data_IF_044215775710
#
_entry.id   IF_044215775710
#
_cell.length_a   1.000
_cell.length_b   1.000
_cell.length_c   1.000
_cell.angle_alpha   90.00
_cell.angle_beta   90.00
_cell.angle_gamma   90.00
#
_symmetry.space_group_name_H-M   'P 1'
#
loop_
_entity.id
_entity.type
_entity.pdbx_description
1 polymer ?
#
# COMPACT_ATOMS: atom_id res chain seq x y z
N UNK A 1 26.81 -41.70 -57.19
CA UNK A 1 26.73 -40.66 -56.35
C UNK A 1 26.51 -40.84 -54.64
N UNK A 2 27.57 -40.01 -54.03
CA UNK A 2 28.21 -40.53 -52.67
C UNK A 2 26.96 -40.28 -51.10
N UNK A 3 27.10 -41.16 -50.39
CA UNK A 3 27.40 -40.26 -48.88
C UNK A 3 28.13 -41.14 -47.82
N UNK A 4 29.25 -40.89 -47.40
CA UNK A 4 29.74 -41.40 -46.26
C UNK A 4 29.08 -40.83 -44.86
N UNK A 5 28.74 -41.44 -43.36
CA UNK A 5 29.59 -41.00 -42.39
C UNK A 5 30.07 -41.91 -41.12
N UNK A 6 31.07 -41.79 -40.59
CA UNK A 6 31.98 -42.70 -40.19
C UNK A 6 31.35 -43.01 -38.45
N UNK A 7 32.36 -43.89 -38.49
CA UNK A 7 31.80 -44.72 -36.63
C UNK A 7 32.77 -44.30 -35.73
N UNK A 8 32.42 -43.24 -34.43
CA UNK A 8 33.07 -43.22 -33.33
C UNK A 8 32.46 -44.11 -32.13
N UNK A 9 33.62 -44.92 -31.96
CA UNK A 9 33.86 -45.80 -30.65
C UNK A 9 34.56 -45.05 -30.54
N UNK A 10 34.03 -44.66 -28.35
CA UNK A 10 34.90 -44.55 -27.77
C UNK A 10 34.86 -45.06 -26.46
N UNK A 11 35.29 -45.78 -25.48
CA UNK A 11 34.66 -46.86 -24.87
C UNK A 11 34.75 -45.37 -23.23
N UNK A 12 34.09 -45.26 -22.64
CA UNK A 12 34.03 -45.10 -21.06
C UNK A 12 33.92 -46.16 -20.58
N UNK A 13 35.09 -45.94 -19.94
CA UNK A 13 36.07 -46.52 -18.75
C UNK A 13 34.75 -46.36 -17.79
N UNK A 14 34.07 -46.97 -16.93
CA UNK A 14 33.49 -46.62 -15.27
C UNK A 14 34.33 -46.10 -14.33
N UNK A 15 34.99 -45.16 -14.46
CA UNK A 15 36.33 -44.66 -13.38
C UNK A 15 35.03 -44.56 -11.70
N UNK A 16 34.47 -45.42 -10.78
CA UNK A 16 34.13 -44.59 -9.85
C UNK A 16 34.33 -43.31 -9.23
N UNK A 17 33.84 -42.06 -9.06
CA UNK A 17 34.02 -40.67 -9.00
C UNK A 17 34.19 -41.21 -7.33
N UNK A 18 35.89 -41.23 -6.96
CA UNK A 18 36.03 -40.81 -5.31
C UNK A 18 35.18 -39.82 -4.58
N UNK A 19 34.60 -39.82 -4.21
CA UNK A 19 33.74 -38.87 -3.64
C UNK A 19 34.10 -39.06 -2.10
N UNK A 20 35.24 -38.19 -1.80
CA UNK A 20 35.77 -38.40 -0.35
C UNK A 20 34.61 -37.54 0.84
N UNK A 21 34.82 -38.91 1.54
CA UNK A 21 33.95 -39.06 2.48
C UNK A 21 34.37 -37.99 3.46
N UNK A 22 33.63 -36.73 3.14
CA UNK A 22 34.29 -35.98 5.03
C UNK A 22 32.17 -36.01 5.33
N UNK A 23 32.10 -36.94 6.52
CA UNK A 23 31.17 -36.73 7.29
C UNK A 23 31.33 -35.92 8.43
N UNK A 24 31.04 -34.49 7.99
CA UNK A 24 31.17 -33.25 8.79
C UNK A 24 29.67 -33.70 9.10
N UNK A 25 28.98 -33.17 10.29
CA UNK A 25 27.47 -33.24 10.72
C UNK A 25 27.20 -31.86 9.73
N UNK A 26 26.55 -32.43 9.00
CA UNK A 26 25.59 -30.65 7.93
C UNK A 26 24.65 -30.08 9.14
N UNK A 27 25.19 -29.13 9.09
CA UNK A 27 24.58 -27.94 10.41
C UNK A 27 23.27 -27.51 9.14
N UNK A 28 22.20 -27.26 9.90
CA UNK A 28 20.82 -27.05 9.12
C UNK A 28 20.87 -25.64 8.82
N UNK A 29 20.38 -25.27 7.55
CA UNK A 29 20.52 -23.81 7.06
C UNK A 29 20.14 -23.13 7.58
N UNK A 30 20.76 -21.72 8.10
CA UNK A 30 20.82 -20.65 8.99
C UNK A 30 21.74 -19.36 8.25
N UNK A 31 21.51 -18.42 9.04
CA UNK A 31 22.16 -17.29 8.88
C UNK A 31 21.79 -16.14 10.03
N UNK A 32 23.08 -16.33 10.96
CA UNK A 32 22.84 -15.46 12.12
C UNK A 32 23.15 -14.37 12.34
N UNK A 33 23.43 -14.08 11.40
CA UNK A 33 24.19 -11.94 11.11
C UNK A 33 23.07 -12.43 10.51
N UNK A 34 21.94 -12.89 9.69
CA UNK A 34 20.79 -11.86 9.15
C UNK A 34 19.60 -11.87 10.55
N UNK A 35 19.53 -13.06 11.27
CA UNK A 35 18.92 -12.93 12.45
C UNK A 35 19.21 -11.90 13.73
N UNK A 36 20.76 -11.78 13.85
CA UNK A 36 20.95 -10.60 14.53
C UNK A 36 20.26 -9.31 14.03
N UNK A 37 20.57 -8.95 12.83
CA UNK A 37 19.83 -8.45 11.84
C UNK A 37 18.73 -7.54 11.97
N UNK A 38 17.96 -8.68 11.93
CA UNK A 38 16.31 -8.79 12.42
C UNK A 38 16.03 -8.31 13.24
N UNK A 39 16.65 -8.79 14.79
CA UNK A 39 16.18 -8.18 16.02
C UNK A 39 16.79 -7.20 16.00
N UNK A 40 17.88 -6.71 15.54
CA UNK A 40 18.45 -5.19 15.81
C UNK A 40 17.49 -4.42 15.66
N UNK A 41 17.17 -4.33 14.44
CA UNK A 41 16.63 -3.18 13.42
C UNK A 41 15.14 -3.68 14.10
N UNK A 42 14.04 -4.84 14.84
CA UNK A 42 13.19 -4.27 15.49
C UNK A 42 13.38 -4.08 16.88
N UNK A 43 14.38 -3.73 17.20
CA UNK A 43 14.82 -2.97 18.65
C UNK A 43 15.10 -1.15 18.24
N UNK A 44 15.38 -1.06 17.08
CA UNK A 44 15.36 0.29 17.40
C UNK A 44 14.48 1.25 16.09
N UNK A 45 13.20 0.47 15.69
CA UNK A 45 12.38 1.13 15.18
C UNK A 45 11.26 0.02 15.01
N UNK A 46 9.90 0.59 15.55
CA UNK A 46 8.51 0.04 15.31
C UNK A 46 8.13 0.12 14.29
N UNK A 47 8.88 0.77 13.02
CA UNK A 47 8.46 0.21 11.56
C UNK A 47 8.93 -0.86 11.26
N UNK A 48 10.25 -0.96 11.35
CA UNK A 48 11.27 -2.18 11.18
C UNK A 48 10.15 -3.30 12.18
N UNK A 49 9.84 -3.57 12.97
CA UNK A 49 8.94 -4.38 13.60
C UNK A 49 7.76 -4.77 12.20
N UNK A 50 6.90 -3.73 12.22
CA UNK A 50 6.09 -4.41 11.15
C UNK A 50 6.16 -4.84 9.30
N UNK A 51 7.41 -4.32 9.61
CA UNK A 51 8.04 -4.67 8.13
C UNK A 51 8.33 -6.68 7.99
N UNK A 52 9.03 -6.48 9.81
CA UNK A 52 9.66 -7.92 9.69
C UNK A 52 8.30 -8.96 9.94
N UNK A 53 7.42 -8.46 10.94
CA UNK A 53 6.20 -9.44 11.23
C UNK A 53 5.66 -10.46 9.76
N UNK A 54 5.87 -9.44 8.50
CA UNK A 54 5.20 -9.64 7.44
C UNK A 54 5.90 -10.69 7.21
N UNK A 55 7.15 -11.18 7.23
CA UNK A 55 8.28 -11.87 6.32
C UNK A 55 8.30 -13.15 7.46
N UNK A 56 8.30 -12.93 8.67
CA UNK A 56 8.53 -13.98 9.68
C UNK A 56 7.53 -14.28 10.17
N UNK A 57 7.53 -15.87 10.82
CA UNK A 57 6.52 -16.26 11.43
C UNK A 57 7.45 -16.65 12.81
N UNK A 58 7.06 -17.55 13.97
CA UNK A 58 7.31 -17.56 14.79
C UNK A 58 8.02 -19.25 14.98
N UNK A 59 9.22 -19.39 15.03
CA UNK A 59 9.80 -20.97 15.31
C UNK A 59 10.73 -20.62 13.43
N UNK A 60 10.72 -19.48 12.66
CA UNK A 60 11.71 -19.21 11.39
C UNK A 60 13.27 -19.25 12.48
N UNK A 61 13.20 -18.39 13.33
CA UNK A 61 14.92 -18.41 14.10
C UNK A 61 15.59 -19.56 14.50
N UNK A 62 16.53 -19.56 13.52
CA UNK A 62 17.70 -21.17 13.70
C UNK A 62 17.76 -20.97 15.85
N UNK A 63 18.67 -19.84 16.02
CA UNK A 63 18.67 -19.89 17.32
C UNK A 63 17.57 -19.48 18.62
N UNK A 64 17.20 -20.51 19.16
CA UNK A 64 16.57 -20.92 20.10
C UNK A 64 16.36 -19.12 21.31
N UNK A 65 17.57 -18.74 21.35
CA UNK A 65 17.90 -17.65 22.15
C UNK A 65 17.06 -16.10 21.58
N UNK A 66 17.08 -15.98 19.93
CA UNK A 66 16.75 -15.04 18.96
C UNK A 66 15.48 -15.36 18.96
N UNK A 67 14.89 -16.41 18.96
CA UNK A 67 13.18 -16.82 18.98
C UNK A 67 12.38 -15.80 20.67
N UNK A 68 13.01 -16.14 21.68
CA UNK A 68 12.35 -15.80 22.63
C UNK A 68 12.96 -14.46 22.90
N UNK A 69 13.37 -13.64 22.29
CA UNK A 69 13.68 -12.14 21.79
C UNK A 69 12.91 -11.98 21.22
N UNK A 70 12.02 -12.73 20.05
CA UNK A 70 11.29 -12.17 19.00
C UNK A 70 9.85 -12.43 19.48
N UNK A 71 9.75 -13.34 20.33
CA UNK A 71 8.22 -13.31 21.12
C UNK A 71 8.24 -12.14 21.98
N UNK A 72 8.80 -12.10 22.21
CA UNK A 72 8.70 -10.59 23.56
C UNK A 72 8.75 -9.31 22.84
N UNK A 73 9.85 -9.11 21.98
CA UNK A 73 9.20 -7.79 20.94
C UNK A 73 7.76 -8.13 20.38
N UNK A 74 7.65 -8.66 19.87
CA UNK A 74 5.71 -8.98 19.26
C UNK A 74 4.74 -8.89 20.48
N UNK A 75 5.16 -9.29 21.97
CA UNK A 75 4.01 -9.46 23.02
C UNK A 75 3.83 -8.04 23.27
N UNK A 76 5.25 -7.06 23.35
CA UNK A 76 5.21 -5.50 23.54
C UNK A 76 4.53 -4.91 22.40
N UNK A 77 5.15 -5.26 21.05
CA UNK A 77 4.53 -4.49 20.14
C UNK A 77 2.78 -4.63 20.01
N UNK A 78 2.35 -6.10 20.31
CA UNK A 78 1.23 -5.96 20.46
C UNK A 78 0.00 -5.63 21.67
N UNK A 79 0.68 -5.11 22.24
CA UNK A 79 0.29 -4.25 23.47
C UNK A 79 0.48 -2.82 23.61
N UNK A 80 1.31 -2.48 22.27
CA UNK A 80 1.20 -0.76 22.00
C UNK A 80 2.33 -0.37 22.94
N UNK A 81 3.06 -1.06 23.54
CA UNK A 81 4.71 -0.16 24.12
C UNK A 81 5.54 -0.66 23.60
N UNK A 82 6.71 0.05 23.58
CA UNK A 82 7.92 0.28 23.05
C UNK A 82 8.25 -0.96 23.08
N UNK A 83 9.41 -1.45 21.93
CA UNK A 83 10.10 -2.47 22.32
C UNK A 83 11.38 -2.12 22.02
N UNK A 84 12.11 -1.59 23.10
CA UNK A 84 13.92 -1.27 22.94
C UNK A 84 14.60 -1.97 24.11
N UNK A 85 15.52 -2.28 23.97
CA UNK A 85 16.61 -3.06 24.68
C UNK A 85 15.95 -3.17 26.20
N UNK A 86 15.96 -1.70 26.74
CA UNK A 86 15.42 -1.63 28.29
C UNK A 86 14.42 -2.23 28.51
N UNK A 87 12.80 -2.23 28.02
CA UNK A 87 11.72 -2.84 27.96
C UNK A 87 11.77 -4.15 27.17
N UNK A 88 12.46 -4.81 26.33
CA UNK A 88 12.84 -6.05 26.44
C UNK A 88 13.36 -7.12 27.30
N UNK A 89 14.38 -5.97 27.66
CA UNK A 89 15.36 -6.71 28.73
C UNK A 89 14.20 -6.70 30.04
N UNK A 90 13.28 -5.78 30.25
CA UNK A 90 12.67 -5.29 31.73
C UNK A 90 11.91 -6.60 31.58
N UNK A 91 10.89 -7.14 30.15
CA UNK A 91 10.17 -8.41 29.95
C UNK A 91 10.20 -9.39 30.31
N UNK A 92 11.92 -9.80 29.36
CA UNK A 92 12.27 -10.86 29.65
C UNK A 92 12.89 -11.14 31.01
N UNK A 93 12.89 -10.42 32.18
CA UNK A 93 13.77 -10.53 33.70
C UNK A 93 12.22 -11.01 34.05
N UNK A 94 11.29 -10.21 34.00
CA UNK A 94 9.77 -10.26 34.91
C UNK A 94 9.36 -12.34 34.05
N UNK A 95 10.00 -12.56 32.75
CA UNK A 95 9.26 -13.65 32.24
C UNK A 95 10.36 -14.82 32.66
N UNK A 96 11.43 -14.38 33.36
CA UNK A 96 12.26 -15.53 33.78
C UNK A 96 13.38 -15.90 32.54
N UNK A 97 13.62 -15.28 31.56
CA UNK A 97 13.61 -16.20 30.21
C UNK A 97 14.60 -14.82 30.02
N UNK A 98 15.46 -14.19 30.74
CA UNK A 98 16.69 -13.02 30.14
C UNK A 98 17.80 -13.92 29.95
N UNK A 99 18.02 -15.11 30.84
CA UNK A 99 19.57 -15.85 30.95
C UNK A 99 19.28 -16.57 29.40
N UNK A 100 18.00 -17.29 29.20
CA UNK A 100 17.98 -18.00 28.15
C UNK A 100 18.16 -17.10 26.51
N UNK A 101 18.15 -15.42 26.48
CA UNK A 101 18.34 -14.30 25.48
C UNK A 101 19.45 -14.51 25.68
N UNK A 102 20.12 -14.47 26.20
CA UNK A 102 21.78 -13.81 26.64
C UNK A 102 22.15 -13.17 27.43
N UNK A 103 21.17 -12.91 28.13
CA UNK A 103 21.48 -11.59 29.32
C UNK A 103 20.91 -9.78 28.41
N UNK A 104 20.62 -9.07 29.29
CA UNK A 104 20.48 -7.55 28.80
C UNK A 104 21.85 -6.77 28.22
N UNK A 105 23.15 -7.17 28.32
CA UNK A 105 24.06 -6.91 27.50
C UNK A 105 23.79 -7.61 25.55
N UNK A 106 23.53 -8.18 25.95
CA UNK A 106 22.89 -9.11 24.34
C UNK A 106 22.42 -8.04 23.73
N UNK A 107 21.17 -7.66 23.98
CA UNK A 107 20.00 -7.15 23.51
C UNK A 107 20.82 -5.41 22.42
N UNK A 108 21.65 -4.93 23.63
CA UNK A 108 22.63 -4.04 23.28
C UNK A 108 23.72 -4.43 21.48
N UNK A 109 24.25 -6.03 22.10
CA UNK A 109 24.98 -5.73 20.89
C UNK A 109 24.10 -6.28 19.68
N UNK A 110 23.08 -6.51 19.75
CA UNK A 110 21.99 -6.88 18.75
C UNK A 110 21.57 -5.02 18.20
N UNK A 111 21.52 -4.62 18.71
CA UNK A 111 21.45 -3.49 18.17
C UNK A 111 22.38 -2.76 17.41
N UNK A 112 23.76 -2.95 17.85
CA UNK A 112 24.67 -2.46 17.49
C UNK A 112 25.41 -3.11 16.31
N UNK A 113 25.08 -4.09 16.04
CA UNK A 113 25.34 -5.32 14.88
C UNK A 113 24.94 -4.89 13.55
N UNK A 114 23.58 -3.76 13.20
CA UNK A 114 22.66 -3.17 12.50
C UNK A 114 23.32 -1.92 12.09
N UNK A 115 23.59 -1.83 10.84
CA UNK A 115 24.11 -0.28 10.35
C UNK A 115 22.85 0.33 10.37
N UNK A 116 21.52 0.28 9.76
CA UNK A 116 20.18 0.47 9.92
C UNK A 116 19.10 -0.31 9.93
N UNK A 117 17.94 1.00 10.68
CA UNK A 117 16.90 -0.99 11.01
C UNK A 117 16.13 -0.29 9.28
N UNK A 118 16.26 0.37 8.55
CA UNK A 118 15.57 0.34 7.17
C UNK A 118 15.79 -1.23 6.70
N UNK A 119 16.66 -1.80 6.95
CA UNK A 119 17.12 -2.96 6.11
C UNK A 119 15.96 -4.22 6.83
N UNK A 120 15.95 -4.16 7.88
CA UNK A 120 15.04 -5.19 8.74
C UNK A 120 14.52 -6.30 7.87
N UNK A 121 13.38 -5.26 7.04
CA UNK A 121 12.62 -6.71 6.11
C UNK A 121 13.43 -7.27 4.88
N UNK A 122 14.72 -6.66 4.20
CA UNK A 122 15.39 -7.64 3.64
C UNK A 122 16.35 -8.80 4.62
N UNK A 123 16.59 -8.21 5.26
CA UNK A 123 17.52 -9.54 6.46
C UNK A 123 15.85 -10.27 6.99
N UNK A 124 15.10 -10.55 6.92
CA UNK A 124 13.94 -11.05 7.30
C UNK A 124 13.63 -11.51 6.36
N UNK A 125 14.08 -11.93 4.92
CA UNK A 125 13.41 -12.49 3.76
C UNK A 125 14.93 -13.47 3.94
N UNK A 126 15.94 -12.90 4.08
CA UNK A 126 17.12 -14.27 4.06
C UNK A 126 17.18 -15.04 5.20
N UNK A 127 16.37 -14.90 6.11
CA UNK A 127 16.11 -15.82 7.27
C UNK A 127 14.69 -16.73 6.82
N UNK A 128 13.65 -16.23 6.35
CA UNK A 128 12.40 -16.99 5.89
C UNK A 128 13.23 -17.47 4.80
N UNK A 129 13.83 -17.66 4.23
CA UNK A 129 14.50 -18.50 3.46
C UNK A 129 15.02 -19.86 3.51
N UNK A 130 15.94 -19.32 4.88
CA UNK A 130 16.84 -20.72 5.61
C UNK A 130 15.71 -21.20 6.61
N UNK A 131 14.69 -20.81 6.96
CA UNK A 131 14.08 -21.27 7.72
C UNK A 131 12.99 -22.42 6.73
N UNK A 132 12.89 -22.13 5.61
CA UNK A 132 12.25 -22.58 4.49
C UNK A 132 13.09 -23.86 4.40
N UNK A 133 14.42 -23.71 4.02
CA UNK A 133 15.17 -24.85 3.69
C UNK A 133 15.24 -25.55 4.73
N UNK A 134 15.42 -25.32 6.10
CA UNK A 134 16.04 -26.25 7.12
C UNK A 134 14.42 -27.15 7.65
N UNK A 135 13.27 -26.39 7.37
CA UNK A 135 11.89 -27.28 7.65
C UNK A 135 12.26 -28.40 6.46
N UNK A 136 12.79 -28.21 5.06
CA UNK A 136 12.46 -29.29 3.99
C UNK A 136 13.43 -30.28 4.28
N UNK A 137 14.70 -29.87 5.38
CA UNK A 137 15.44 -31.27 5.93
C UNK A 137 15.04 -31.62 7.13
N UNK A 138 14.33 -31.22 8.04
CA UNK A 138 13.26 -31.52 8.94
C UNK A 138 12.21 -32.76 8.64
N UNK A 139 11.54 -32.33 7.62
CA UNK A 139 10.63 -33.22 6.98
C UNK A 139 11.09 -34.28 5.99
N UNK A 140 12.45 -34.13 5.01
CA UNK A 140 13.54 -34.70 4.41
C UNK A 140 13.78 -36.40 5.31
N UNK A 141 14.04 -35.69 6.78
CA UNK A 141 14.46 -36.73 7.88
C UNK A 141 13.09 -37.40 8.50
N UNK A 142 12.36 -36.56 8.93
CA UNK A 142 10.96 -37.28 8.67
C UNK A 142 10.49 -38.81 7.88
N UNK A 143 10.60 -38.09 6.60
CA UNK A 143 9.97 -39.55 5.31
C UNK A 143 10.91 -40.32 5.45
N UNK A 144 12.28 -40.47 5.21
CA UNK A 144 13.48 -40.78 5.67
C UNK A 144 12.87 -41.84 7.40
N UNK A 145 12.67 -41.61 8.43
CA UNK A 145 12.00 -42.27 9.62
C UNK A 145 10.91 -42.80 8.87
N UNK A 146 9.98 -42.81 8.79
CA UNK A 146 8.81 -43.56 8.15
C UNK A 146 9.09 -44.82 7.30
N UNK A 147 10.01 -44.48 6.29
CA UNK A 147 10.60 -45.55 5.69
C UNK A 147 11.15 -46.69 6.39
N UNK A 148 11.55 -46.50 7.41
CA UNK A 148 12.73 -47.25 8.43
C UNK A 148 11.31 -47.62 9.21
N UNK A 149 10.50 -47.26 9.72
CA UNK A 149 9.52 -47.48 10.69
C UNK A 149 8.17 -47.82 10.45
N UNK A 150 8.46 -48.60 8.68
CA UNK A 150 6.93 -48.43 8.30
C UNK A 150 6.50 -50.33 8.46
N UNK A 151 6.99 -50.98 9.04
CA UNK A 151 7.50 -53.00 9.29
C UNK A 151 5.56 -52.84 10.23
N UNK A 152 4.88 -53.00 9.61
CA UNK A 152 3.21 -52.86 10.02
C UNK A 152 2.24 -52.08 9.96
N UNK A 153 2.52 -51.44 8.73
CA UNK A 153 1.41 -49.81 8.85
C UNK A 153 1.31 -50.43 7.42
N UNK A 154 0.03 -49.90 6.96
CA UNK A 154 -0.80 -50.01 5.66
C UNK A 154 0.69 -48.81 4.88
N UNK A 155 1.09 -49.00 3.96
CA UNK A 155 1.80 -48.71 3.24
C UNK A 155 0.79 -47.27 2.58
N UNK A 156 -0.36 -47.26 2.08
CA UNK A 156 -0.84 -45.88 1.64
C UNK A 156 -1.01 -44.66 2.99
N UNK A 157 -0.74 -45.41 4.20
CA UNK A 157 -0.96 -44.17 5.35
C UNK A 157 0.38 -43.51 5.62
N UNK A 158 1.04 -44.47 5.39
CA UNK A 158 2.79 -44.26 5.34
C UNK A 158 3.20 -42.96 4.19
N UNK A 159 2.39 -43.12 2.91
CA UNK A 159 2.89 -42.37 1.71
C UNK A 159 1.54 -41.19 1.83
N UNK A 160 0.88 -41.23 2.62
CA UNK A 160 0.07 -40.21 2.86
C UNK A 160 0.71 -39.09 4.21
N UNK A 161 1.23 -39.51 4.85
CA UNK A 161 2.03 -39.19 6.30
C UNK A 161 2.94 -38.33 5.17
N UNK A 162 3.83 -38.75 4.48
CA UNK A 162 4.95 -38.63 3.79
C UNK A 162 4.71 -37.05 2.74
N UNK A 163 3.07 -37.43 1.93
CA UNK A 163 2.97 -36.02 1.14
C UNK A 163 2.22 -35.11 2.39
N UNK A 164 1.77 -35.18 3.53
CA UNK A 164 1.30 -34.05 4.75
C UNK A 164 2.81 -33.15 4.87
N UNK A 165 3.92 -34.15 5.20
CA UNK A 165 5.24 -33.40 5.77
C UNK A 165 6.00 -32.51 4.74
N UNK A 166 5.83 -32.84 3.25
CA UNK A 166 5.69 -32.35 1.98
C UNK A 166 5.16 -30.56 1.79
N UNK A 167 4.00 -31.18 1.97
CA UNK A 167 2.90 -30.12 1.96
C UNK A 167 3.26 -28.76 2.95
N UNK A 168 3.41 -29.36 4.31
CA UNK A 168 3.38 -28.21 5.58
C UNK A 168 4.64 -27.08 5.13
N UNK A 169 6.19 -28.18 4.33
CA UNK A 169 6.83 -27.07 3.61
C UNK A 169 6.76 -25.92 3.19
N UNK A 170 5.54 -26.16 2.05
CA UNK A 170 4.86 -25.38 1.18
C UNK A 170 3.92 -24.44 1.70
N UNK A 171 3.22 -24.04 2.62
CA UNK A 171 2.33 -23.71 2.94
C UNK A 171 2.20 -22.17 3.74
N UNK A 172 3.62 -22.69 4.57
CA UNK A 172 3.46 -21.28 5.06
C UNK A 172 3.95 -19.90 3.92
N UNK A 173 4.47 -19.82 2.57
CA UNK A 173 4.84 -18.74 1.55
C UNK A 173 3.12 -18.02 1.39
N UNK A 174 2.21 -18.65 2.15
CA UNK A 174 1.17 -18.01 1.87
C UNK A 174 0.40 -17.77 3.04
N UNK A 175 0.21 -16.61 4.30
CA UNK A 175 -0.69 -16.18 4.96
C UNK A 175 -2.20 -15.86 3.91
N UNK A 176 -2.50 -16.67 3.51
CA UNK A 176 -4.03 -16.23 3.23
C UNK A 176 -5.15 -16.78 4.77
N UNK A 177 -4.87 -15.44 5.49
CA UNK A 177 -5.60 -16.03 6.29
C UNK A 177 -7.08 -16.77 6.29
N UNK A 178 -7.55 -18.01 6.72
CA UNK A 178 -8.22 -18.51 6.69
C UNK A 178 -8.77 -18.77 7.86
N UNK A 179 -10.29 -17.93 8.17
CA UNK A 179 -11.28 -18.11 9.29
C UNK A 179 -11.88 -18.96 8.98
N UNK A 180 -12.42 -19.91 9.84
CA UNK A 180 -13.28 -20.84 10.09
C UNK A 180 -14.52 -19.74 9.79
N UNK A 181 -16.10 -20.33 8.30
CA UNK A 181 -16.70 -19.34 8.38
C UNK A 181 -17.86 -19.69 9.15
N UNK A 182 -18.16 -20.71 10.68
CA UNK A 182 -18.63 -20.60 11.73
C UNK A 182 -18.30 -19.86 11.96
N UNK A 183 -16.69 -18.97 12.35
CA UNK A 183 -16.39 -17.94 13.33
C UNK A 183 -16.74 -16.67 12.77
N UNK A 184 -16.83 -16.78 11.38
CA UNK A 184 -17.48 -14.81 10.67
C UNK A 184 -19.21 -15.17 10.77
N UNK A 185 -19.47 -16.26 10.45
CA UNK A 185 -21.26 -16.34 11.08
C UNK A 185 -21.52 -15.32 11.74
N UNK A 186 -20.96 -15.54 13.27
CA UNK A 186 -21.89 -15.23 14.71
C UNK A 186 -22.13 -13.73 14.36
N UNK A 187 -19.86 -12.79 14.26
CA UNK A 187 -20.39 -11.04 14.11
C UNK A 187 -21.17 -10.77 13.29
N UNK A 188 -20.86 -11.20 11.89
CA UNK A 188 -22.04 -11.25 10.86
C UNK A 188 -23.08 -11.33 11.21
N UNK A 189 -23.67 -12.19 11.61
CA UNK A 189 -25.13 -11.81 12.25
C UNK A 189 -25.40 -10.97 13.18
N UNK A 190 -24.65 -10.76 14.02
CA UNK A 190 -24.86 -9.98 15.25
C UNK A 190 -24.62 -8.01 14.59
N UNK A 191 -24.03 -8.32 13.91
CA UNK A 191 -23.96 -6.76 12.89
C UNK A 191 -24.95 -6.71 11.64
N UNK A 192 -25.58 -7.85 11.24
CA UNK A 192 -27.11 -7.91 10.43
C UNK A 192 -27.86 -7.33 11.22
N UNK A 193 -27.91 -8.09 12.84
CA UNK A 193 -29.33 -7.48 13.79
C UNK A 193 -29.16 -6.20 14.33
N UNK A 194 -27.98 -5.52 14.54
CA UNK A 194 -26.90 -4.01 14.89
C UNK A 194 -28.12 -3.34 14.07
N UNK A 195 -27.49 -3.78 12.40
CA UNK A 195 -28.18 -2.83 11.67
C UNK A 195 -29.46 -2.94 11.20
N UNK A 196 -29.89 -3.45 11.77
CA UNK A 196 -31.86 -4.01 11.76
C UNK A 196 -32.58 -3.65 12.28
N UNK A 197 -32.16 -3.28 14.18
CA UNK A 197 -32.04 -2.51 15.27
C UNK A 197 -32.25 -0.94 14.99
N UNK A 198 -31.23 -0.33 14.60
CA UNK A 198 -30.88 0.54 13.78
C UNK A 198 -32.09 1.29 12.56
N UNK A 199 -32.81 0.51 11.92
CA UNK A 199 -33.74 0.82 11.25
C UNK A 199 -33.26 1.09 9.73
N UNK A 200 -32.22 -0.43 9.68
CA UNK A 200 -31.48 -0.12 8.05
C UNK A 200 -30.66 0.28 7.67
N UNK A 201 -29.72 1.54 8.53
CA UNK A 201 -28.67 2.28 8.42
C UNK A 201 -27.61 1.12 9.23
N UNK A 202 -26.82 0.89 8.17
CA UNK A 202 -25.40 0.45 8.62
C UNK A 202 -24.31 1.55 8.86
N UNK A 203 -23.96 2.18 9.89
CA UNK A 203 -23.04 3.40 9.69
C UNK A 203 -21.72 3.04 9.54
N UNK A 204 -21.54 3.58 8.32
CA UNK A 204 -20.25 3.71 7.55
C UNK A 204 -20.03 5.53 7.93
N UNK A 205 -18.92 5.91 7.60
CA UNK A 205 -18.30 7.17 8.03
C UNK A 205 -19.40 7.75 6.82
N UNK A 206 -20.11 8.78 7.06
CA UNK A 206 -20.88 9.84 6.30
C UNK A 206 -19.98 10.69 5.43
N UNK A 207 -20.06 10.65 4.22
CA UNK A 207 -19.18 11.57 3.34
C UNK A 207 -19.80 13.25 3.57
N UNK A 208 -20.59 13.29 3.73
CA UNK A 208 -21.77 14.40 3.58
C UNK A 208 -22.26 15.24 2.50
N UNK A 209 -22.19 14.22 1.25
CA UNK A 209 -22.73 14.25 0.32
C UNK A 209 -23.90 12.99 0.26
N UNK A 210 -25.43 13.88 0.92
CA UNK A 210 -26.51 12.64 1.54
C UNK A 210 -26.53 11.76 0.41
N UNK A 211 -26.63 11.95 -1.12
CA UNK A 211 -26.89 11.11 -2.29
C UNK A 211 -25.94 9.87 -2.41
N UNK A 212 -24.58 10.53 -1.70
CA UNK A 212 -23.10 9.11 -1.61
C UNK A 212 -23.68 8.75 -0.47
N UNK A 213 -24.20 9.16 0.46
CA UNK A 213 -24.08 8.31 1.50
C UNK A 213 -25.41 8.01 1.47
N UNK A 214 -26.51 8.25 0.78
CA UNK A 214 -27.67 6.89 0.54
C UNK A 214 -27.19 5.77 -0.22
N UNK A 215 -26.30 5.98 -1.50
CA UNK A 215 -25.43 4.91 -1.92
C UNK A 215 -24.40 3.83 -1.49
N UNK A 216 -23.91 4.44 -0.52
CA UNK A 216 -22.52 3.70 -0.20
C UNK A 216 -22.79 3.09 1.31
N UNK A 217 -23.98 3.96 1.85
CA UNK A 217 -24.27 3.66 3.63
C UNK A 217 -23.14 4.58 4.57
N UNK A 218 -22.19 5.42 4.01
CA UNK A 218 -21.04 5.84 4.30
C UNK A 218 -20.39 5.02 3.91
N UNK A 219 -18.63 5.70 4.41
CA UNK A 219 -17.27 5.04 3.75
C UNK A 219 -17.32 4.10 5.14
N UNK A 220 -16.90 2.65 4.79
CA UNK A 220 -16.63 1.83 5.67
C UNK A 220 -14.95 1.44 5.89
N UNK A 221 -14.82 1.26 7.04
CA UNK A 221 -13.35 0.39 7.50
C UNK A 221 -13.08 -0.42 6.43
N UNK A 222 -11.68 -0.05 5.63
CA UNK A 222 -11.51 -1.40 5.13
C UNK A 222 -11.86 -1.22 3.93
N UNK A 223 -12.26 -0.07 3.14
CA UNK A 223 -12.37 -0.08 1.86
C UNK A 223 -11.47 1.17 1.48
N UNK A 224 -10.93 0.50 0.44
CA UNK A 224 -9.61 1.39 -0.75
C UNK A 224 -10.77 2.31 -2.07
N UNK A 225 -11.15 3.59 -1.57
CA UNK A 225 -11.91 4.52 -2.70
C UNK A 225 -11.02 5.31 -3.26
N UNK A 226 -10.62 5.02 -5.19
CA UNK A 226 -10.18 5.98 -5.54
C UNK A 226 -10.52 6.76 -6.49
N UNK A 227 -9.77 7.57 -6.97
CA UNK A 227 -10.38 9.28 -8.35
C UNK A 227 -8.97 9.58 -8.64
N UNK A 228 -9.63 9.59 -10.05
CA UNK A 228 -8.51 9.98 -11.19
C UNK A 228 -8.78 10.45 -12.60
N UNK A 229 -9.11 11.70 -13.22
CA UNK A 229 -9.52 12.38 -14.37
C UNK A 229 -8.33 12.47 -14.80
N UNK A 230 -8.67 12.83 -16.38
CA UNK A 230 -7.51 13.79 -17.71
C UNK A 230 -6.85 14.90 -17.79
N UNK A 231 -5.76 15.51 -18.06
CA UNK A 231 -5.24 16.87 -18.34
C UNK A 231 -5.83 17.70 -19.40
N UNK A 232 -6.12 18.94 -18.38
CA UNK A 232 -6.81 19.96 -19.37
C UNK A 232 -8.48 20.15 -19.57
N UNK A 233 -8.98 19.23 -18.54
CA UNK A 233 -10.02 18.87 -18.42
C UNK A 233 -10.60 20.31 -17.39
N UNK A 234 -9.90 21.07 -16.86
CA UNK A 234 -10.14 22.71 -16.65
C UNK A 234 -9.44 22.69 -15.40
N UNK A 235 -8.57 23.41 -15.36
CA UNK A 235 -7.16 24.22 -14.20
C UNK A 235 -7.01 25.39 -14.58
N UNK A 236 -7.48 26.36 -15.22
CA UNK A 236 -7.03 27.84 -15.29
C UNK A 236 -8.21 28.50 -13.89
N UNK A 237 -7.83 29.53 -12.61
CA UNK A 237 -7.98 29.73 -11.83
C UNK A 237 -8.06 31.20 -11.69
N UNK A 238 -9.29 32.17 -10.87
CA UNK A 238 -8.93 33.14 -10.65
C UNK A 238 -8.14 33.70 -9.85
N UNK A 239 -7.05 34.99 -10.13
CA UNK A 239 -6.07 35.02 -9.17
C UNK A 239 -6.16 35.11 -7.52
N UNK A 240 -7.61 35.34 -6.94
CA UNK A 240 -7.75 35.08 -5.55
C UNK A 240 -7.93 33.74 -5.42
N UNK A 241 -7.81 32.70 -6.12
CA UNK A 241 -8.33 31.26 -5.83
C UNK A 241 -7.56 30.74 -4.95
N UNK A 242 -7.64 30.20 -3.73
CA UNK A 242 -6.52 29.98 -3.07
C UNK A 242 -6.12 28.32 -3.21
N UNK A 243 -4.68 28.34 -3.12
CA UNK A 243 -4.26 27.51 -3.92
C UNK A 243 -3.49 26.44 -2.20
N UNK A 244 -3.28 25.38 -1.53
CA UNK A 244 -2.68 24.64 -0.95
C UNK A 244 -1.12 24.87 -1.06
N UNK A 245 -0.30 25.32 -0.50
CA UNK A 245 1.71 25.13 -0.77
C UNK A 245 1.85 24.30 0.93
N UNK A 246 3.04 23.77 0.39
CA UNK A 246 3.87 22.84 1.44
C UNK A 246 4.88 24.45 2.41
N UNK A 247 4.92 24.16 3.71
CA UNK A 247 5.19 22.64 4.20
C UNK A 247 4.61 22.09 4.47
N UNK A 248 3.86 20.54 4.67
CA UNK A 248 3.98 19.39 5.68
C UNK A 248 4.73 19.08 6.11
N UNK A 249 5.58 19.40 6.76
CA UNK A 249 6.24 18.93 8.29
C UNK A 249 5.56 18.89 9.11
N UNK A 250 5.49 17.95 9.72
CA UNK A 250 5.45 17.52 11.14
C UNK A 250 3.82 18.44 11.28
N UNK A 251 3.20 17.60 11.10
CA UNK A 251 1.26 18.01 11.23
C UNK A 251 1.00 19.54 11.51
N UNK A 252 1.52 20.06 10.86
CA UNK A 252 0.79 21.60 10.38
C UNK A 252 -0.26 21.16 9.09
N UNK A 253 -1.25 22.36 9.35
CA UNK A 253 -2.22 22.73 8.59
C UNK A 253 -1.19 22.97 7.14
N UNK A 254 -1.94 22.80 5.84
CA UNK A 254 -0.68 23.20 4.62
C UNK A 254 -1.55 24.68 4.56
N UNK A 255 -0.79 25.39 4.49
CA UNK A 255 -0.28 27.05 4.31
C UNK A 255 -0.88 27.53 2.77
N UNK A 256 -2.09 28.48 2.61
CA UNK A 256 -2.92 28.88 1.31
C UNK A 256 -1.83 29.75 0.80
N UNK A 257 -1.41 30.27 -0.19
CA UNK A 257 -1.72 30.81 -1.00
C UNK A 257 -2.32 31.52 -1.73
N UNK A 258 -2.49 32.10 -3.17
CA UNK A 258 -3.12 32.69 -3.88
C UNK A 258 -2.97 32.24 -5.62
N UNK A 259 -3.61 32.21 -5.92
CA UNK A 259 -3.76 31.33 -7.34
C UNK A 259 -2.45 32.73 -8.00
N UNK A 260 -2.84 33.66 -8.06
CA UNK A 260 -2.02 34.97 -7.96
C UNK A 260 -0.62 35.25 -7.55
N UNK A 261 -0.36 34.89 -6.12
CA UNK A 261 0.82 34.98 -5.90
C UNK A 261 2.02 33.91 -5.87
N UNK A 262 1.76 32.26 -6.72
CA UNK A 262 2.69 32.06 -6.93
C UNK A 262 3.67 32.23 -7.79
N UNK A 263 4.64 31.48 -7.68
CA UNK A 263 6.34 31.44 -8.29
C UNK A 263 6.80 30.16 -8.79
N UNK A 264 7.60 30.40 -9.93
CA UNK A 264 7.81 29.51 -10.31
C UNK A 264 9.26 28.86 -9.43
N UNK A 265 8.70 27.49 -9.27
CA UNK A 265 9.67 26.78 -8.34
C UNK A 265 9.13 26.76 -7.05
N UNK A 266 7.53 27.07 -6.84
CA UNK A 266 7.03 27.10 -5.54
C UNK A 266 6.55 25.33 -5.22
N UNK A 267 5.85 25.39 -4.23
CA UNK A 267 5.83 23.20 -3.73
C UNK A 267 4.09 23.94 -3.85
N UNK A 268 3.29 23.38 -4.47
CA UNK A 268 2.33 23.21 -4.55
C UNK A 268 1.51 21.35 -4.52
N UNK A 269 0.48 20.96 -3.68
CA UNK A 269 0.16 19.78 -3.72
C UNK A 269 -0.68 19.45 -4.79
N UNK A 270 0.17 18.09 -5.89
CA UNK A 270 0.11 17.08 -6.62
C UNK A 270 -1.18 17.25 -6.23
N UNK A 271 -2.44 16.01 -7.43
CA UNK A 271 -3.01 15.55 -7.33
C UNK A 271 -2.93 14.51 -6.35
N UNK A 272 -1.82 13.82 -5.90
CA UNK A 272 -1.84 12.26 -5.19
C UNK A 272 -1.78 13.45 -3.55
N UNK A 273 -1.88 14.40 -3.42
CA UNK A 273 -1.44 15.03 -2.55
C UNK A 273 0.54 15.40 -1.91
N UNK A 274 0.92 14.81 -2.76
CA UNK A 274 2.81 15.28 -2.43
C UNK A 274 2.69 16.63 -2.97
N UNK A 275 3.57 17.10 -2.64
CA UNK A 275 4.76 18.39 -2.58
C UNK A 275 4.90 18.75 -4.61
N UNK A 276 4.49 18.90 -5.09
CA UNK A 276 5.25 19.26 -6.61
C UNK A 276 5.87 20.65 -6.82
N UNK A 277 6.30 20.54 -7.21
CA UNK A 277 6.98 21.89 -8.16
C UNK A 277 6.56 22.61 -8.82
N UNK A 278 6.05 23.97 -8.76
CA UNK A 278 5.02 25.04 -10.19
C UNK A 278 6.92 25.42 -11.22
N UNK A 279 6.57 24.85 -12.14
CA UNK A 279 7.46 25.01 -13.50
C UNK A 279 7.06 26.07 -14.21
N UNK A 280 6.17 26.54 -14.36
CA UNK A 280 5.51 28.19 -15.32
C UNK A 280 4.80 28.26 -15.22
N UNK A 281 4.36 29.79 -15.20
CA UNK A 281 3.34 30.87 -15.21
C UNK A 281 2.78 30.99 -16.24
N UNK A 282 1.64 31.43 -16.67
CA UNK A 282 1.47 32.06 -17.65
C UNK A 282 1.24 33.93 -17.53
N UNK A 283 1.11 34.60 -18.24
CA UNK A 283 0.68 36.25 -18.50
C UNK A 283 -0.40 36.07 -18.32
N UNK A 284 -0.64 37.22 -17.42
CA UNK A 284 -1.90 37.98 -16.61
C UNK A 284 -2.59 38.13 -17.58
N UNK A 285 -4.12 37.56 -17.54
CA UNK A 285 -4.86 38.01 -19.07
C UNK A 285 -5.97 39.09 -17.89
N UNK A 286 -5.90 40.65 -18.63
CA UNK A 286 -7.05 41.49 -17.82
C UNK A 286 -8.15 41.95 -18.90
N UNK A 287 -7.88 41.58 -19.76
CA UNK A 287 -9.32 42.13 -20.95
C UNK A 287 -10.25 41.08 -21.94
N UNK A 288 -9.58 39.79 -21.02
CA UNK A 288 -10.67 38.94 -21.21
C UNK A 288 -12.03 38.69 -21.35
N UNK A 289 -13.12 38.59 -22.29
CA UNK A 289 -14.74 38.52 -21.87
C UNK A 289 -14.82 37.26 -20.42
N UNK A 290 -15.37 37.91 -19.42
CA UNK A 290 -15.26 36.51 -18.28
C UNK A 290 -16.85 36.10 -18.21
N UNK A 291 -16.91 34.84 -17.90
CA UNK A 291 -18.30 34.25 -17.69
C UNK A 291 -18.52 33.91 -16.12
N UNK A 292 -19.40 33.96 -15.05
CA UNK A 292 -19.34 33.41 -14.38
C UNK A 292 -20.53 31.94 -14.55
N UNK A 293 -19.92 30.92 -14.21
CA UNK A 293 -20.57 29.50 -14.03
C UNK A 293 -21.11 29.53 -12.80
N UNK A 294 -22.37 28.88 -12.59
CA UNK A 294 -23.00 28.86 -11.56
C UNK A 294 -23.28 27.33 -12.25
N UNK A 295 -22.90 26.25 -11.35
CA UNK A 295 -23.07 24.89 -11.28
C UNK A 295 -23.96 24.13 -10.29
N UNK A 296 -24.24 23.06 -10.94
CA UNK A 296 -25.72 22.69 -9.92
C UNK A 296 -25.61 22.48 -8.48
N UNK A 297 -24.55 22.24 -7.94
CA UNK A 297 -24.33 22.87 -6.77
C UNK A 297 -23.98 23.99 -5.83
N UNK A 298 -24.62 24.94 -6.00
CA UNK A 298 -24.30 26.27 -6.15
C UNK A 298 -22.92 27.01 -6.07
N UNK A 299 -21.80 26.17 -6.41
CA UNK A 299 -20.48 27.00 -6.98
C UNK A 299 -20.53 28.26 -8.07
N UNK A 300 -19.37 28.62 -7.92
CA UNK A 300 -19.60 29.17 -9.08
C UNK A 300 -17.76 29.68 -9.23
N UNK A 301 -17.66 29.85 -10.63
CA UNK A 301 -15.97 29.94 -10.63
C UNK A 301 -16.49 30.97 -11.90
N UNK A 302 -15.44 32.05 -11.98
CA UNK A 302 -15.19 33.05 -13.17
C UNK A 302 -14.09 31.76 -13.83
N UNK A 303 -14.52 32.30 -15.23
CA UNK A 303 -13.43 31.84 -16.19
C UNK A 303 -13.60 32.76 -17.50
N UNK A 304 -12.90 33.07 -18.34
CA UNK A 304 -12.51 33.53 -19.68
C UNK A 304 -13.74 32.60 -20.85
N UNK A 305 -13.65 33.83 -21.87
CA UNK A 305 -14.68 33.03 -23.02
C UNK A 305 -13.99 32.24 -23.86
N UNK A 306 -12.82 31.86 -23.86
CA UNK A 306 -11.93 30.63 -24.66
C UNK A 306 -11.48 29.77 -23.45
N UNK A 307 -12.32 30.09 -22.48
CA UNK A 307 -11.60 28.73 -21.31
C UNK A 307 -12.29 27.44 -21.73
N UNK A 308 -11.72 26.19 -22.08
CA UNK A 308 -12.38 25.13 -22.64
C UNK A 308 -12.41 23.86 -21.63
N UNK A 309 -13.82 23.53 -21.53
CA UNK A 309 -14.48 22.75 -20.41
C UNK A 309 -14.64 21.41 -21.49
N UNK A 310 -13.88 19.97 -20.88
CA UNK A 310 -14.52 19.14 -21.49
C UNK A 310 -16.10 18.91 -20.92
N UNK A 311 -16.71 18.82 -21.55
CA UNK A 311 -18.30 18.75 -21.28
C UNK A 311 -18.95 17.34 -22.07
N UNK A 312 -20.13 16.60 -21.67
CA UNK A 312 -20.61 15.38 -21.99
C UNK A 312 -22.04 16.67 -22.42
N UNK A 313 -22.53 16.76 -23.79
CA UNK A 313 -23.91 17.07 -24.44
C UNK A 313 -24.22 16.17 -25.35
N UNK A 314 -25.89 15.58 -24.88
CA UNK A 314 -26.17 14.40 -25.93
C UNK A 314 -25.57 13.18 -25.81
N UNK A 315 -25.15 13.11 -24.37
CA UNK A 315 -24.29 11.86 -23.97
C UNK A 315 -22.72 11.80 -25.22
N UNK A 316 -22.46 12.64 -25.50
CA UNK A 316 -21.18 12.83 -26.14
C UNK A 316 -19.98 13.53 -25.51
N UNK A 317 -18.78 12.95 -24.98
CA UNK A 317 -17.66 13.80 -24.74
C UNK A 317 -17.39 14.86 -25.86
N UNK A 318 -17.64 16.32 -25.59
CA UNK A 318 -16.78 17.36 -26.06
C UNK A 318 -16.13 18.11 -25.43
N UNK A 319 -14.97 18.98 -26.18
CA UNK A 319 -14.18 19.80 -25.75
C UNK A 319 -15.31 21.51 -26.02
N UNK A 320 -15.44 22.28 -24.71
CA UNK A 320 -16.58 23.03 -25.70
C UNK A 320 -16.02 24.50 -24.67
N UNK A 321 -15.97 25.95 -25.41
CA UNK A 321 -15.34 27.18 -24.71
C UNK A 321 -16.28 27.53 -23.78
N UNK A 322 -16.08 28.37 -22.59
CA UNK A 322 -17.04 29.17 -21.77
C UNK A 322 -18.05 29.89 -22.70
N UNK A 323 -17.38 30.59 -23.68
CA UNK A 323 -18.66 31.09 -24.42
C UNK A 323 -19.84 30.34 -25.18
N UNK A 324 -19.13 29.16 -25.52
CA UNK A 324 -19.61 27.91 -26.53
C UNK A 324 -20.88 27.72 -25.78
N UNK A 325 -20.34 27.00 -24.41
CA UNK A 325 -21.54 27.30 -23.19
C UNK A 325 -22.36 28.16 -22.92
N UNK A 326 -22.25 29.21 -22.82
CA UNK A 326 -23.08 30.10 -22.25
C UNK A 326 -24.27 30.04 -23.79
N UNK A 327 -24.20 29.28 -25.41
CA UNK A 327 -24.97 29.41 -26.38
C UNK A 327 -25.77 28.30 -26.35
N UNK A 328 -24.83 27.43 -25.42
CA UNK A 328 -25.94 25.71 -25.14
C UNK A 328 -26.64 25.82 -24.30
N UNK A 329 -26.92 26.27 -22.96
CA UNK A 329 -27.52 26.46 -22.07
C UNK A 329 -28.73 27.27 -22.22
N UNK A 330 -28.72 27.64 -23.64
CA UNK A 330 -30.24 28.28 -23.90
C UNK A 330 -31.07 27.18 -24.55
N UNK A 331 -30.56 26.28 -25.15
CA UNK A 331 -31.19 25.03 -25.88
C UNK A 331 -30.95 23.61 -25.02
N UNK A 332 -30.30 23.64 -23.82
CA UNK A 332 -30.27 22.74 -22.83
C UNK A 332 -31.06 22.70 -21.78
N UNK A 333 -32.00 22.02 -21.72
CA UNK A 333 -33.48 21.50 -20.70
C UNK A 333 -32.85 21.54 -19.13
N UNK A 334 -31.65 21.03 -19.08
CA UNK A 334 -30.94 19.79 -17.59
C UNK A 334 -29.73 20.42 -17.29
N UNK A 335 -29.16 21.54 -17.96
CA UNK A 335 -28.04 22.11 -18.11
C UNK A 335 -26.63 21.44 -18.98
N UNK A 336 -25.69 21.49 -18.85
CA UNK A 336 -24.48 21.15 -19.27
C UNK A 336 -23.16 20.04 -18.48
N UNK A 337 -23.46 18.89 -18.77
CA UNK A 337 -22.59 18.10 -17.59
C UNK A 337 -20.93 18.04 -17.83
N UNK A 338 -20.25 17.97 -16.84
CA UNK A 338 -18.99 18.10 -16.86
C UNK A 338 -18.49 16.63 -16.61
N UNK A 339 -17.77 16.15 -16.91
CA UNK A 339 -16.96 14.80 -16.84
C UNK A 339 -16.38 15.04 -15.83
N UNK A 340 -16.78 14.16 -14.97
CA UNK A 340 -16.02 14.01 -13.52
C UNK A 340 -15.59 12.20 -13.59
N UNK A 341 -14.50 11.97 -13.11
CA UNK A 341 -13.68 10.85 -12.60
C UNK A 341 -14.93 10.29 -11.94
N UNK A 342 -15.27 8.99 -12.48
CA UNK A 342 -16.12 8.20 -11.34
C UNK A 342 -15.75 7.57 -10.69
N UNK A 343 -14.06 7.46 -10.14
CA UNK A 343 -13.65 6.79 -9.26
C UNK A 343 -13.78 8.32 -7.95
N UNK A 344 -13.58 9.53 -8.34
CA UNK A 344 -13.91 10.48 -7.43
C UNK A 344 -15.05 10.23 -6.98
N UNK A 345 -16.37 9.84 -7.12
CA UNK A 345 -17.46 9.57 -6.39
C UNK A 345 -18.12 10.95 -6.39
N UNK A 346 -17.94 12.23 -7.09
CA UNK A 346 -18.56 13.34 -6.67
C UNK A 346 -19.72 12.97 -8.10
N UNK A 347 -20.61 13.64 -7.55
CA UNK A 347 -22.10 13.90 -8.62
C UNK A 347 -21.42 14.75 -9.76
N UNK A 348 -22.26 14.07 -10.64
CA UNK A 348 -21.73 14.59 -12.45
C UNK A 348 -22.70 16.11 -12.25
N UNK A 349 -21.40 17.46 -12.18
CA UNK A 349 -21.37 18.56 -11.67
C UNK A 349 -21.99 19.03 -13.11
N UNK A 350 -23.71 19.59 -13.06
CA UNK A 350 -23.77 20.53 -14.02
C UNK A 350 -23.37 21.84 -14.60
N UNK A 351 -23.12 22.39 -15.43
CA UNK A 351 -22.83 23.90 -15.24
C UNK A 351 -24.75 24.26 -15.61
N UNK A 352 -25.31 24.78 -14.86
CA UNK A 352 -26.30 25.27 -15.18
C UNK A 352 -27.05 26.39 -15.29
N UNK A 353 -25.68 27.54 -15.80
CA UNK A 353 -26.27 28.94 -15.56
C UNK A 353 -25.06 29.03 -15.91
N UNK A 354 -24.44 30.23 -17.09
CA UNK A 354 -23.77 30.76 -17.66
C UNK A 354 -23.77 32.18 -17.60
N UNK A 355 -23.13 33.53 -17.12
CA UNK A 355 -23.97 34.70 -16.95
C UNK A 355 -22.62 35.32 -17.23
N UNK A 356 -22.51 36.60 -18.11
CA UNK A 356 -21.50 37.39 -18.41
C UNK A 356 -21.01 38.28 -16.89
N UNK A 357 -19.94 38.26 -16.87
CA UNK A 357 -19.28 38.84 -15.17
C UNK A 357 -18.46 39.44 -15.71
N UNK A 358 -17.85 40.97 -15.13
CA UNK A 358 -17.10 42.07 -14.95
C UNK A 358 -15.75 41.06 -15.08
N UNK A 359 -15.10 41.30 -16.32
CA UNK A 359 -13.81 40.84 -16.28
C UNK A 359 -13.35 40.51 -15.51
N UNK A 360 -12.27 39.80 -15.02
CA UNK A 360 -11.29 39.12 -13.52
C UNK A 360 -9.73 38.67 -14.39
N UNK A 361 -8.92 39.27 -13.53
CA UNK A 361 -7.64 38.72 -13.75
C UNK A 361 -7.60 37.17 -13.66
N UNK A 362 -7.19 36.75 -14.82
CA UNK A 362 -6.88 35.15 -14.69
C UNK A 362 -5.43 34.45 -14.98
N UNK A 363 -5.04 33.20 -14.50
CA UNK A 363 -3.58 32.46 -14.88
C UNK A 363 -3.45 31.10 -14.85
N UNK A 364 -2.68 30.94 -15.24
CA UNK A 364 -2.33 29.08 -15.27
C UNK A 364 -1.29 29.13 -14.81
N UNK A 365 -0.91 28.37 -14.14
CA UNK A 365 0.52 27.48 -13.33
C UNK A 365 0.79 26.19 -14.27
N UNK A 366 2.07 25.67 -14.19
CA UNK A 366 2.02 24.28 -14.44
C UNK A 366 3.11 23.65 -13.83
N UNK A 367 2.91 22.32 -13.42
CA UNK A 367 3.42 21.58 -12.26
C UNK A 367 4.50 20.55 -12.88
N UNK A 368 5.43 20.02 -11.87
CA UNK A 368 6.46 19.14 -12.31
C UNK A 368 5.54 17.61 -12.06
N UNK A 369 4.31 17.22 -11.58
CA UNK A 369 3.98 16.18 -11.16
C UNK A 369 3.90 15.41 -13.10
N UNK A 370 3.75 14.26 -12.47
CA UNK A 370 4.18 13.57 -14.01
C UNK A 370 2.72 13.18 -14.45
N UNK A 371 1.15 13.62 -13.53
CA UNK A 371 0.17 13.86 -14.00
C UNK A 371 -0.87 15.25 -14.77
N UNK A 372 0.65 16.75 -14.41
CA UNK A 372 0.61 17.85 -14.20
C UNK A 372 -0.72 18.14 -13.45
N UNK A 373 -0.97 18.20 -12.60
CA UNK A 373 -2.47 18.61 -11.79
C UNK A 373 -1.63 18.83 -10.77
N UNK A 374 -2.49 19.80 -9.96
CA UNK A 374 -2.20 20.30 -8.63
C UNK A 374 -3.66 20.67 -8.16
N UNK A 375 -3.80 20.73 -6.34
CA UNK A 375 -4.99 20.93 -6.34
C UNK A 375 -5.43 22.32 -5.59
N UNK A 376 -6.38 22.95 -5.62
CA UNK A 376 -6.59 24.19 -6.02
C UNK A 376 -8.55 24.09 -5.02
N UNK A 377 -8.90 25.35 -4.31
CA UNK A 377 -10.02 26.08 -3.73
C UNK A 377 -9.58 25.25 -2.12
N UNK A 378 -9.87 25.74 -1.41
CA UNK A 378 -10.09 25.60 0.38
C UNK A 378 -11.61 24.19 0.03
N UNK A 379 -10.71 22.99 0.89
CA UNK A 379 -11.80 22.32 1.34
C UNK A 379 -12.40 22.63 2.44
N UNK A 380 -13.85 23.13 2.47
CA UNK A 380 -14.57 22.16 4.09
C UNK A 380 -14.28 21.60 4.53
#
# INVERSE_FOLDING_TARGET
MPADFERFETGLSSEPAEGGGEQYGRVPPQDLVAEQSVLGGMLMSKDAIADVVEALGPGDFYKPAHQVVYDIILDLYARGEPADPVTVSAELDRKGELKRAGGAPYLHTLVSTVPTAANAGFYARIVSEKAVLRRLVDAGTRIVQYGYSGDGQEVDEVVDRAQAEIFEVTERRTSEDYVALSELLQPTMDEMDEIQEAGGLSAGVPTGFVDLDSLTNGLRGGQMVIIAARPGVGKALALDTPIPTSPLVDGAAPTFTTQGELEVGDEVLASDGKPTKVTGLSEVWDDRPCFRLIFSDGASIVADAEHEWEVIFGGTRQTMTTKALETMLLVAESGVEIPEDPARGVPSRFIIDVRNTESVPVRCIEVAAPDHMYLAGETA
#
